data_IF_502123673349
#
_entry.id   IF_502123673349
#
_cell.length_a   1.000
_cell.length_b   1.000
_cell.length_c   1.000
_cell.angle_alpha   90.00
_cell.angle_beta   90.00
_cell.angle_gamma   90.00
#
_symmetry.space_group_name_H-M   'P 1'
#
loop_
_entity.id
_entity.type
_entity.pdbx_description
1 polymer ?
#
# COMPACT_ATOMS: atom_id res chain seq x y z
N UNK A 1 25.12 3.32 0.73
CA UNK A 1 26.36 3.20 0.23
C UNK A 1 27.03 3.98 1.60
N UNK A 2 26.78 4.84 2.31
CA UNK A 2 27.88 5.96 3.40
C UNK A 2 27.25 5.62 4.61
N UNK A 3 25.84 5.59 4.81
CA UNK A 3 25.12 4.94 6.32
C UNK A 3 25.27 4.03 6.61
N UNK A 4 25.74 2.97 5.90
CA UNK A 4 25.00 1.38 6.18
C UNK A 4 26.03 0.85 5.85
N UNK A 5 27.18 1.50 5.34
CA UNK A 5 28.60 0.28 5.04
C UNK A 5 28.43 -0.07 4.05
N UNK A 6 27.42 -0.43 3.06
CA UNK A 6 26.89 -1.78 1.99
C UNK A 6 27.44 -1.31 0.69
N UNK A 7 28.99 -0.93 0.70
CA UNK A 7 29.53 -0.64 -0.68
C UNK A 7 30.74 -1.59 -0.77
N UNK A 8 30.97 -2.41 -1.30
CA UNK A 8 32.46 -3.03 -1.39
C UNK A 8 33.50 -2.50 -2.10
N UNK A 9 33.39 -1.53 -2.38
CA UNK A 9 34.77 -0.58 -2.46
C UNK A 9 35.49 0.03 -1.44
N UNK A 10 34.28 0.44 -0.46
CA UNK A 10 34.31 1.68 0.63
C UNK A 10 34.63 0.99 1.61
N UNK A 11 34.24 -0.54 1.86
CA UNK A 11 34.28 -1.57 2.74
C UNK A 11 32.94 -0.77 3.57
N UNK A 12 32.62 -1.58 5.51
CA UNK A 12 31.83 -1.23 6.36
C UNK A 12 32.32 -0.09 6.98
N UNK A 13 32.49 0.96 6.15
CA UNK A 13 32.30 1.94 7.03
C UNK A 13 31.58 2.77 6.99
N UNK A 14 30.89 3.78 8.19
CA UNK A 14 30.16 4.73 8.26
C UNK A 14 30.83 6.14 7.47
N UNK A 15 30.54 6.80 6.61
CA UNK A 15 30.78 8.32 6.17
C UNK A 15 30.07 8.91 6.26
N UNK A 16 30.28 10.21 6.70
CA UNK A 16 29.47 11.16 7.06
C UNK A 16 28.82 11.39 8.41
N UNK A 17 29.14 12.19 9.49
CA UNK A 17 28.76 12.17 11.28
C UNK A 17 27.25 13.11 10.98
N UNK A 18 26.54 12.06 11.11
CA UNK A 18 24.96 13.01 11.63
C UNK A 18 25.10 13.66 12.88
N UNK A 19 25.82 14.49 13.26
CA UNK A 19 25.32 15.58 14.04
C UNK A 19 24.22 16.44 14.48
N UNK A 20 22.90 15.19 14.50
CA UNK A 20 21.47 15.93 15.13
C UNK A 20 22.00 16.23 16.01
N UNK A 21 22.39 17.68 16.55
CA UNK A 21 22.07 17.95 17.63
C UNK A 21 21.40 19.59 17.38
N UNK A 22 20.08 19.08 17.81
CA UNK A 22 18.84 19.57 17.87
C UNK A 22 18.84 21.27 18.25
N UNK A 23 20.03 21.38 18.91
CA UNK A 23 20.22 22.74 19.70
C UNK A 23 20.97 24.21 19.32
N UNK A 24 21.94 23.22 18.69
CA UNK A 24 22.89 24.28 17.63
C UNK A 24 22.37 24.26 16.01
N UNK A 25 21.54 25.23 15.61
CA UNK A 25 21.64 25.75 14.43
C UNK A 25 22.40 25.17 13.62
N UNK A 26 21.42 24.79 12.37
CA UNK A 26 21.73 24.13 11.32
C UNK A 26 22.85 24.64 10.58
N UNK A 27 23.52 25.54 10.63
CA UNK A 27 24.41 26.22 10.00
C UNK A 27 25.81 26.10 10.17
N UNK A 28 25.86 25.61 11.20
CA UNK A 28 27.59 25.27 12.37
C UNK A 28 28.63 23.68 11.88
N UNK A 29 28.43 23.59 10.80
CA UNK A 29 29.09 22.27 10.43
C UNK A 29 28.42 21.15 9.68
N UNK A 30 27.72 21.19 8.57
CA UNK A 30 27.61 20.28 7.54
C UNK A 30 28.81 20.16 6.50
N UNK A 31 30.14 19.89 7.01
CA UNK A 31 31.35 19.87 6.45
C UNK A 31 31.46 18.06 6.33
N UNK A 32 31.34 17.39 5.10
CA UNK A 32 31.66 15.80 5.55
C UNK A 32 33.31 15.74 5.79
N UNK A 33 33.39 14.90 7.04
CA UNK A 33 34.51 14.04 7.04
C UNK A 33 35.32 13.22 6.34
N UNK A 34 35.46 13.46 4.77
CA UNK A 34 36.04 12.63 3.76
C UNK A 34 36.51 13.35 2.96
N UNK A 35 37.73 13.25 2.38
CA UNK A 35 38.12 13.39 1.20
C UNK A 35 37.41 13.67 -0.10
N UNK A 36 38.07 14.82 -0.80
CA UNK A 36 36.90 14.96 -2.80
C UNK A 36 37.27 13.79 -3.53
N UNK A 37 38.51 12.41 -2.88
CA UNK A 37 38.63 11.43 -3.12
C UNK A 37 37.42 10.07 -2.92
N UNK A 38 37.56 9.97 -1.54
CA UNK A 38 36.34 9.51 -1.21
C UNK A 38 35.01 9.91 -2.19
N UNK A 39 34.44 11.31 -1.78
CA UNK A 39 33.46 11.39 -2.35
C UNK A 39 33.57 10.93 -4.15
N UNK A 40 34.28 11.12 -4.83
CA UNK A 40 34.40 10.41 -6.20
C UNK A 40 33.92 9.47 -5.85
N UNK A 41 34.54 8.62 -5.11
CA UNK A 41 34.02 6.80 -5.34
C UNK A 41 32.81 6.54 -4.66
N UNK A 42 32.31 7.78 -3.69
CA UNK A 42 30.41 7.37 -3.09
C UNK A 42 29.91 7.84 -4.69
N UNK A 43 30.40 8.52 -5.26
CA UNK A 43 29.27 9.20 -6.47
C UNK A 43 29.06 7.91 -7.41
N UNK A 44 30.50 7.35 -7.44
CA UNK A 44 30.46 6.25 -8.60
C UNK A 44 29.86 5.02 -7.51
N UNK A 45 30.18 4.80 -6.78
CA UNK A 45 29.08 3.36 -6.68
C UNK A 45 27.73 3.85 -6.39
N UNK A 46 26.88 4.83 -6.20
CA UNK A 46 25.70 4.97 -6.19
C UNK A 46 25.10 5.61 -7.40
N UNK A 47 25.94 5.61 -8.85
CA UNK A 47 26.16 5.73 -9.90
C UNK A 47 26.06 3.70 -10.48
N UNK A 48 26.69 2.90 -9.96
CA UNK A 48 26.91 1.97 -10.15
C UNK A 48 25.22 1.00 -9.67
N UNK A 49 25.00 1.24 -8.32
CA UNK A 49 23.65 0.92 -7.88
C UNK A 49 22.46 0.93 -8.42
N UNK A 50 22.39 2.44 -9.29
CA UNK A 50 21.52 2.70 -9.90
C UNK A 50 21.03 2.44 -11.27
N UNK A 51 22.65 1.74 -11.68
CA UNK A 51 22.74 1.36 -13.10
C UNK A 51 22.48 0.30 -12.76
N UNK A 52 23.05 -0.56 -11.83
CA UNK A 52 22.31 -2.25 -11.68
C UNK A 52 21.04 -2.63 -11.31
N UNK A 53 20.66 -1.54 -11.01
CA UNK A 53 18.69 -1.52 -9.98
C UNK A 53 18.04 -1.26 -11.41
N UNK A 54 18.46 -0.47 -12.30
CA UNK A 54 17.77 -0.37 -13.83
C UNK A 54 17.29 -1.22 -14.41
N UNK A 55 18.87 -1.77 -14.73
CA UNK A 55 19.19 -2.91 -15.73
C UNK A 55 18.31 -4.21 -14.91
N UNK A 56 18.53 -4.46 -13.72
CA UNK A 56 17.35 -5.98 -13.18
C UNK A 56 16.14 -5.60 -13.23
N UNK A 57 15.40 -4.36 -13.03
CA UNK A 57 14.31 -3.73 -12.69
C UNK A 57 13.65 -4.07 -14.78
N UNK A 58 14.80 -3.55 -15.58
CA UNK A 58 14.10 -3.55 -17.29
C UNK A 58 13.83 -5.28 -17.47
N UNK A 59 15.30 -5.63 -17.16
CA UNK A 59 15.21 -7.42 -17.60
C UNK A 59 14.04 -7.94 -17.01
N UNK A 60 13.32 -8.02 -15.42
CA UNK A 60 12.30 -8.33 -14.89
C UNK A 60 11.21 -7.72 -15.98
N UNK A 61 10.89 -6.65 -16.40
CA UNK A 61 10.06 -6.30 -17.00
C UNK A 61 9.97 -6.92 -18.67
N UNK A 62 11.08 -6.96 -18.93
CA UNK A 62 10.99 -8.08 -20.21
C UNK A 62 11.21 -9.04 -20.68
N UNK A 63 11.25 -9.99 -19.43
CA UNK A 63 10.91 -11.33 -19.29
C UNK A 63 9.44 -11.48 -19.14
N UNK A 64 8.71 -10.73 -18.28
CA UNK A 64 7.48 -10.47 -18.22
C UNK A 64 6.30 -9.87 -18.95
N UNK A 65 6.87 -9.17 -20.02
CA UNK A 65 6.03 -8.19 -21.21
C UNK A 65 4.98 -8.84 -21.41
N UNK A 66 4.83 -10.01 -21.57
CA UNK A 66 3.09 -10.57 -22.14
C UNK A 66 2.11 -10.30 -20.96
N UNK A 67 2.72 -10.39 -19.63
CA UNK A 67 2.17 -10.55 -18.16
C UNK A 67 1.70 -8.61 -18.47
N UNK A 68 2.89 -8.08 -18.77
CA UNK A 68 2.72 -6.44 -18.57
C UNK A 68 1.56 -6.08 -19.40
N UNK A 69 1.64 -6.51 -20.72
CA UNK A 69 0.40 -6.28 -21.80
C UNK A 69 -1.12 -6.47 -21.38
N UNK A 70 -0.75 -7.64 -20.59
CA UNK A 70 -2.28 -8.40 -20.53
C UNK A 70 -2.80 -7.57 -19.07
N UNK A 71 -2.23 -7.07 -18.09
CA UNK A 71 -2.60 -6.34 -17.21
C UNK A 71 -2.88 -4.83 -17.54
N UNK A 72 -1.82 -4.08 -18.54
CA UNK A 72 -2.16 -3.02 -19.37
C UNK A 72 -3.42 -3.09 -19.73
N UNK A 73 -4.21 -3.90 -20.87
CA UNK A 73 -5.37 -4.09 -21.19
C UNK A 73 -6.35 -4.07 -20.44
N UNK A 74 -6.35 -4.68 -19.51
CA UNK A 74 -7.57 -5.05 -18.25
C UNK A 74 -7.31 -3.63 -17.00
N UNK A 75 -6.34 -2.84 -17.09
CA UNK A 75 -6.30 -1.27 -16.56
C UNK A 75 -6.76 -0.64 -17.59
N UNK A 76 -7.03 -0.56 -19.12
CA UNK A 76 -7.47 0.49 -19.87
C UNK A 76 -9.18 0.39 -19.67
N UNK A 77 -9.83 -0.85 -19.21
CA UNK A 77 -10.64 -1.60 -19.15
C UNK A 77 -11.56 -1.10 -18.05
N UNK A 78 -10.93 -0.95 -17.07
CA UNK A 78 -11.12 -1.24 -15.21
C UNK A 78 -10.63 -0.21 -14.45
N UNK A 79 -10.10 0.95 -15.46
CA UNK A 79 -9.07 1.67 -14.87
C UNK A 79 -8.32 1.70 -13.11
N UNK A 80 -9.13 0.70 -12.19
CA UNK A 80 -8.27 0.53 -10.93
C UNK A 80 -8.58 -1.38 -11.02
N UNK A 81 -7.25 -1.34 -10.50
CA UNK A 81 -7.13 -3.17 -9.63
C UNK A 81 -6.73 -2.95 -8.87
N UNK A 82 -7.26 -3.98 -7.80
CA UNK A 82 -6.72 -4.16 -6.36
C UNK A 82 -5.61 -5.21 -6.04
N UNK A 83 -5.27 -5.22 -5.27
CA UNK A 83 -3.83 -6.17 -4.79
C UNK A 83 -4.10 -7.24 -5.02
N UNK A 84 -5.06 -7.58 -4.73
CA UNK A 84 -5.60 -9.41 -4.56
C UNK A 84 -5.96 -9.50 -5.74
N UNK A 85 -6.48 -8.68 -6.51
CA UNK A 85 -6.92 -9.42 -8.08
C UNK A 85 -5.48 -9.29 -8.89
N UNK A 86 -4.51 -8.21 -8.79
CA UNK A 86 -3.25 -8.76 -9.34
C UNK A 86 -2.55 -9.62 -9.41
N UNK A 87 -2.57 -10.15 -8.01
CA UNK A 87 -1.96 -11.38 -7.68
C UNK A 87 -2.29 -12.68 -8.40
N UNK A 88 -4.00 -12.77 -8.45
CA UNK A 88 -4.56 -13.72 -9.26
C UNK A 88 -4.26 -13.22 -10.80
N UNK A 89 -4.62 -11.94 -11.38
CA UNK A 89 -3.60 -12.30 -12.47
C UNK A 89 -2.58 -12.35 -13.03
N UNK A 90 -1.75 -12.23 -12.48
CA UNK A 90 -0.12 -12.60 -12.57
C UNK A 90 -0.19 -14.07 -12.38
N UNK A 91 -1.06 -15.15 -11.36
CA UNK A 91 -0.90 -16.38 -11.15
C UNK A 91 -1.76 -17.08 -12.92
N UNK A 92 -2.01 -16.22 -13.30
CA UNK A 92 -2.62 -16.88 -14.42
C UNK A 92 -4.30 -16.72 -14.57
N UNK A 93 -4.83 -16.56 -13.99
CA UNK A 93 -6.17 -16.74 -13.90
C UNK A 93 -6.75 -15.83 -15.02
N UNK A 94 -8.29 -16.02 -15.27
CA UNK A 94 -8.84 -15.61 -16.16
C UNK A 94 -9.37 -14.15 -15.90
N UNK A 95 -9.25 -13.04 -16.60
CA UNK A 95 -10.25 -11.93 -15.88
C UNK A 95 -11.56 -12.34 -15.45
N UNK A 96 -12.61 -13.00 -16.33
CA UNK A 96 -13.72 -13.59 -15.98
C UNK A 96 -13.83 -14.01 -14.08
N UNK A 97 -12.89 -14.46 -13.89
CA UNK A 97 -12.45 -15.17 -12.78
C UNK A 97 -12.01 -14.56 -11.36
N UNK A 98 -11.56 -13.54 -11.98
CA UNK A 98 -11.22 -12.07 -10.67
C UNK A 98 -12.39 -11.40 -10.59
N UNK A 99 -13.09 -10.87 -11.59
CA UNK A 99 -14.13 -9.84 -11.60
C UNK A 99 -15.17 -10.55 -12.31
N UNK A 100 -15.69 -11.57 -10.96
CA UNK A 100 -17.04 -11.49 -11.68
C UNK A 100 -17.84 -10.48 -11.77
N UNK A 101 -18.52 -10.23 -12.85
CA UNK A 101 -19.27 -9.39 -12.86
C UNK A 101 -20.41 -9.88 -12.45
N UNK A 102 -21.42 -8.95 -12.14
CA UNK A 102 -22.72 -9.22 -11.16
C UNK A 102 -23.38 -9.59 -12.39
N UNK A 103 -23.98 -10.44 -13.14
CA UNK A 103 -24.48 -11.19 -13.62
C UNK A 103 -26.22 -10.56 -13.16
N UNK A 104 -26.57 -9.57 -13.01
CA UNK A 104 -28.25 -9.36 -12.96
C UNK A 104 -28.64 -10.18 -13.77
N UNK A 105 -29.05 -11.52 -13.32
CA UNK A 105 -30.21 -12.19 -13.48
C UNK A 105 -31.34 -11.27 -13.61
N UNK A 106 -31.25 -10.62 -14.78
CA UNK A 106 -32.87 -10.48 -15.26
C UNK A 106 -33.72 -11.78 -15.22
N UNK A 107 -34.37 -11.97 -14.16
CA UNK A 107 -35.16 -12.78 -13.79
C UNK A 107 -36.57 -11.99 -14.23
N UNK A 108 -36.47 -12.51 -15.48
CA UNK A 108 -37.90 -11.86 -16.22
C UNK A 108 -39.10 -12.97 -15.35
N UNK A 109 -39.90 -12.44 -14.32
CA UNK A 109 -40.61 -13.21 -13.52
C UNK A 109 -42.10 -12.75 -14.76
N UNK A 110 -42.82 -13.21 -14.81
CA UNK A 110 -44.02 -12.82 -16.11
C UNK A 110 -45.30 -12.33 -14.92
N UNK A 111 -45.62 -11.60 -15.40
CA UNK A 111 -46.70 -10.54 -15.11
C UNK A 111 -47.85 -11.12 -14.42
N UNK A 112 -48.44 -11.55 -13.00
CA UNK A 112 -49.58 -11.81 -12.21
C UNK A 112 -49.77 -10.61 -11.13
N UNK A 113 -51.05 -9.92 -11.37
CA UNK A 113 -51.02 -8.90 -11.05
C UNK A 113 -51.20 -8.58 -9.69
N UNK A 114 -51.17 -7.20 -9.68
CA UNK A 114 -51.48 -6.31 -8.58
C UNK A 114 -52.02 -6.91 -6.90
N UNK A 115 -51.57 -6.27 -5.86
CA UNK A 115 -52.21 -6.47 -4.37
C UNK A 115 -51.04 -5.46 -3.44
N UNK A 116 -51.27 -4.42 -3.13
CA UNK A 116 -50.73 -4.08 -1.81
C UNK A 116 -49.59 -3.49 -1.25
N UNK A 117 -49.31 -2.48 -0.64
CA UNK A 117 -48.00 -2.35 0.07
C UNK A 117 -47.52 -2.18 1.43
N UNK A 118 -46.86 -2.76 1.79
CA UNK A 118 -46.25 -2.45 3.26
C UNK A 118 -45.20 -2.52 3.16
N UNK A 119 -44.07 -1.31 3.55
CA UNK A 119 -43.00 -1.01 3.63
C UNK A 119 -42.73 -1.24 5.10
N UNK A 120 -41.98 -2.67 5.24
CA UNK A 120 -41.07 -2.92 6.17
C UNK A 120 -40.44 -1.56 7.41
N UNK A 121 -40.48 -1.61 8.32
CA UNK A 121 -39.94 -0.53 8.87
C UNK A 121 -37.99 -1.05 8.82
N UNK A 122 -37.40 0.01 8.86
CA UNK A 122 -35.61 0.12 8.94
C UNK A 122 -35.91 -0.20 10.55
N UNK A 123 -34.74 -1.31 11.00
CA UNK A 123 -34.38 -1.53 11.87
C UNK A 123 -33.60 -0.25 12.35
N UNK A 124 -33.81 0.54 13.65
CA UNK A 124 -33.37 1.78 14.33
C UNK A 124 -31.78 1.06 14.60
N UNK A 125 -31.06 1.51 14.93
CA UNK A 125 -29.30 1.87 15.74
C UNK A 125 -29.34 1.45 16.80
N UNK A 126 -28.88 0.88 17.70
CA UNK A 126 -28.32 0.60 19.39
C UNK A 126 -27.58 1.47 19.46
N UNK A 127 -27.47 2.67 20.34
CA UNK A 127 -26.37 2.88 20.46
C UNK A 127 -25.38 2.21 21.36
N UNK A 128 -23.99 2.49 21.31
CA UNK A 128 -22.59 1.55 22.06
C UNK A 128 -22.40 2.44 23.44
N UNK A 129 -22.33 1.37 24.27
CA UNK A 129 -22.84 2.32 25.96
C UNK A 129 -20.70 3.12 25.97
N UNK A 130 -21.04 4.50 26.25
CA UNK A 130 -20.22 5.01 26.69
C UNK A 130 -19.09 4.31 27.92
N UNK A 131 -17.63 4.01 27.78
CA UNK A 131 -16.95 3.69 28.47
C UNK A 131 -17.36 4.70 29.86
N UNK A 132 -17.37 3.85 31.07
CA UNK A 132 -17.42 4.94 32.50
C UNK A 132 -18.70 5.75 32.93
N UNK A 133 -19.23 4.83 33.63
CA UNK A 133 -20.33 5.60 34.72
C UNK A 133 -20.73 4.25 35.47
N UNK A 134 -20.02 3.79 36.25
CA UNK A 134 -20.53 3.13 37.77
C UNK A 134 -20.76 2.95 38.70
N UNK A 135 -22.14 2.99 39.31
CA UNK A 135 -22.55 2.86 40.56
C UNK A 135 -23.78 3.76 40.93
N UNK A 136 -24.97 3.67 40.24
CA UNK A 136 -26.04 3.63 41.79
C UNK A 136 -26.60 2.63 42.39
N UNK A 137 -26.52 2.78 43.65
CA UNK A 137 -27.32 1.34 44.55
C UNK A 137 -28.48 1.31 44.16
N UNK A 138 -29.26 -0.12 44.48
CA UNK A 138 -30.52 -0.21 44.24
C UNK A 138 -31.08 0.58 45.27
N UNK A 139 -32.62 0.87 45.02
CA UNK A 139 -33.61 0.97 45.61
C UNK A 139 -33.69 0.40 47.06
N UNK A 140 -34.30 0.90 47.85
CA UNK A 140 -34.68 0.17 49.13
C UNK A 140 -36.19 -0.36 49.23
N UNK A 141 -36.37 -1.98 49.55
CA UNK A 141 -37.61 -2.84 49.52
C UNK A 141 -38.40 -1.80 50.25
N UNK A 142 -39.84 -1.71 50.14
CA UNK A 142 -40.95 -0.86 50.97
C UNK A 142 -41.32 -2.26 51.26
N UNK A 143 -42.10 -2.24 52.56
CA UNK A 143 -43.20 -3.06 53.14
C UNK A 143 -44.27 -3.43 52.52
#
# INVERSE_FOLDING_TARGET
>A
IMRFGMSEKLGPRVLGRNQDMPFLGREMGNEPDYSDEIAREIDDEIRRVIEEAHETAHRVLREHMEELHRISAILIERETIDKDQFERLIAGEDESTVFPEEVEVTVVTPPEAEGSSERKPAPTPKPRPVPGLGMQPPPPEAS
#
